data_IF_754899803535
#
_entry.id   IF_754899803535
#
_cell.length_a   1.000
_cell.length_b   1.000
_cell.length_c   1.000
_cell.angle_alpha   90.00
_cell.angle_beta   90.00
_cell.angle_gamma   90.00
#
_symmetry.space_group_name_H-M   'P 1'
#
loop_
_entity.id
_entity.type
_entity.pdbx_description
1 polymer ?
#
# COMPACT_ATOMS: atom_id res chain seq x y z
N UNK A 1 18.52 -50.06 36.38
CA UNK A 1 17.24 -50.20 36.51
C UNK A 1 16.06 -49.32 35.58
N UNK A 2 15.08 -50.43 35.95
CA UNK A 2 14.33 -50.17 34.87
C UNK A 2 13.07 -49.44 35.62
N UNK A 3 12.21 -48.80 34.45
CA UNK A 3 10.74 -48.49 34.37
C UNK A 3 10.64 -47.90 33.28
N UNK A 4 10.07 -48.96 31.84
CA UNK A 4 8.29 -48.95 31.99
C UNK A 4 8.08 -47.59 31.93
N UNK A 5 6.93 -47.10 31.43
CA UNK A 5 6.21 -47.68 30.34
C UNK A 5 4.93 -47.31 30.67
N UNK A 6 3.97 -46.47 29.43
CA UNK A 6 2.34 -46.18 29.43
C UNK A 6 2.26 -45.23 28.26
N UNK A 7 1.58 -46.14 27.50
CA UNK A 7 0.37 -45.83 26.80
C UNK A 7 -0.31 -44.94 26.09
N UNK A 8 -0.54 -44.58 24.96
CA UNK A 8 -1.19 -44.11 23.99
C UNK A 8 -2.77 -43.68 24.52
N UNK A 9 -2.99 -42.66 24.39
CA UNK A 9 -4.50 -42.52 23.64
C UNK A 9 -4.78 -41.75 22.77
N UNK A 10 -5.37 -42.26 21.97
CA UNK A 10 -5.69 -41.85 20.41
C UNK A 10 -7.76 -41.71 21.17
N UNK A 11 -8.05 -40.29 20.43
CA UNK A 11 -9.54 -39.86 20.85
C UNK A 11 -9.32 -39.16 19.73
N UNK A 12 -10.10 -38.67 18.67
CA UNK A 12 -10.94 -38.63 17.57
C UNK A 12 -11.52 -37.57 17.29
N UNK A 13 -11.49 -36.64 15.92
CA UNK A 13 -11.68 -35.15 15.88
C UNK A 13 -12.68 -34.65 15.88
N UNK A 14 -13.08 -33.65 17.28
CA UNK A 14 -13.84 -32.75 17.42
C UNK A 14 -14.57 -32.10 16.13
N UNK A 15 -16.08 -32.50 15.28
CA UNK A 15 -16.43 -32.06 14.14
C UNK A 15 -16.77 -30.58 14.56
N UNK A 16 -16.50 -29.30 14.37
CA UNK A 16 -16.93 -28.12 14.16
C UNK A 16 -18.44 -28.67 13.98
N UNK A 17 -19.54 -27.30 14.93
CA UNK A 17 -20.60 -27.73 14.68
C UNK A 17 -21.17 -26.49 13.56
N UNK A 18 -21.38 -26.50 12.10
CA UNK A 18 -22.13 -25.98 11.27
C UNK A 18 -23.46 -25.85 11.23
N UNK A 19 -23.74 -25.20 11.72
CA UNK A 19 -25.14 -24.44 12.26
C UNK A 19 -25.55 -23.55 13.18
N UNK A 20 -25.26 -22.37 13.26
CA UNK A 20 -25.77 -21.10 14.13
C UNK A 20 -27.17 -20.60 13.48
N UNK A 21 -28.02 -21.61 13.98
CA UNK A 21 -29.52 -20.68 13.95
C UNK A 21 -29.50 -20.14 14.72
N UNK A 22 -29.63 -18.26 14.51
CA UNK A 22 -29.91 -17.36 15.21
C UNK A 22 -31.73 -17.69 15.14
N UNK A 23 -31.43 -18.27 16.79
CA UNK A 23 -33.05 -18.16 17.14
C UNK A 23 -33.45 -16.89 18.23
N UNK A 24 -33.38 -16.22 16.90
CA UNK A 24 -34.05 -14.42 17.35
C UNK A 24 -35.42 -14.23 16.86
N UNK A 25 -36.31 -15.00 17.85
CA UNK A 25 -37.57 -15.24 17.55
C UNK A 25 -38.83 -13.34 17.71
N UNK A 26 -37.84 -12.38 17.77
CA UNK A 26 -38.19 -11.50 17.84
C UNK A 26 -37.42 -9.96 16.96
N UNK A 27 -37.05 -10.34 16.68
CA UNK A 27 -36.80 -8.95 15.82
C UNK A 27 -37.15 -8.91 14.37
N UNK A 28 -37.77 -7.38 14.25
CA UNK A 28 -38.48 -6.61 13.28
C UNK A 28 -37.93 -6.26 12.44
N UNK A 29 -36.92 -6.50 11.85
CA UNK A 29 -35.72 -6.62 10.63
C UNK A 29 -35.49 -7.36 9.76
N UNK A 30 -35.95 -8.56 9.40
CA UNK A 30 -35.46 -9.58 8.91
C UNK A 30 -34.98 -9.03 7.54
N UNK A 31 -35.30 -8.00 7.01
CA UNK A 31 -34.67 -7.33 5.58
C UNK A 31 -33.32 -6.95 6.30
N UNK A 32 -32.86 -6.22 7.08
CA UNK A 32 -31.67 -5.97 7.74
C UNK A 32 -30.57 -6.94 7.85
N UNK A 33 -31.38 -8.19 8.45
CA UNK A 33 -29.84 -9.08 8.42
C UNK A 33 -29.92 -9.60 7.78
N UNK A 34 -30.21 -9.98 6.55
CA UNK A 34 -30.40 -10.44 5.04
C UNK A 34 -29.67 -9.44 4.07
N UNK A 35 -29.69 -8.21 4.29
CA UNK A 35 -28.73 -7.19 3.63
C UNK A 35 -27.26 -6.81 3.89
N UNK A 36 -27.26 -7.10 5.60
CA UNK A 36 -25.55 -7.45 6.02
C UNK A 36 -25.23 -8.79 5.63
N UNK A 37 -26.21 -9.84 5.44
CA UNK A 37 -25.19 -11.13 4.83
C UNK A 37 -24.83 -11.36 3.21
N UNK A 38 -26.10 -10.05 2.24
CA UNK A 38 -25.60 -10.30 1.32
C UNK A 38 -24.10 -9.27 0.71
N UNK A 39 -23.83 -8.37 1.57
CA UNK A 39 -22.63 -7.45 1.51
C UNK A 39 -21.05 -8.32 2.29
N UNK A 40 -21.22 -9.26 2.74
CA UNK A 40 -19.84 -10.10 2.45
C UNK A 40 -19.47 -11.04 2.07
N UNK A 41 -20.73 -11.22 0.60
CA UNK A 41 -20.21 -11.85 -0.32
C UNK A 41 -20.05 -11.67 -1.53
N UNK A 42 -19.59 -10.51 -1.31
CA UNK A 42 -18.91 -9.68 -2.83
C UNK A 42 -17.33 -10.20 -3.08
N UNK A 43 -16.64 -11.26 -3.23
CA UNK A 43 -15.81 -12.05 -3.48
C UNK A 43 -14.94 -10.58 -4.65
N UNK A 44 -13.90 -10.73 -4.25
CA UNK A 44 -13.62 -8.98 -5.26
C UNK A 44 -13.48 -9.82 -6.54
N UNK A 45 -14.22 -9.16 -7.49
CA UNK A 45 -13.97 -9.64 -9.13
C UNK A 45 -12.42 -9.60 -9.04
N UNK A 46 -11.95 -11.00 -9.35
CA UNK A 46 -10.35 -10.59 -10.33
C UNK A 46 -10.52 -10.40 -11.46
N UNK A 47 -10.39 -8.37 -11.46
CA UNK A 47 -10.04 -8.54 -13.25
C UNK A 47 -9.21 -9.00 -13.22
N UNK A 48 -9.25 -9.89 -14.94
CA UNK A 48 -7.87 -10.48 -15.09
C UNK A 48 -7.26 -9.13 -16.34
N UNK A 49 -6.24 -8.57 -15.53
CA UNK A 49 -5.69 -7.68 -16.66
C UNK A 49 -4.53 -8.65 -16.89
N UNK A 50 -4.75 -8.27 -18.73
CA UNK A 50 -3.92 -9.04 -19.23
C UNK A 50 -2.23 -7.86 -19.98
N UNK A 51 -1.47 -8.46 -19.48
CA UNK A 51 -0.46 -7.92 -19.50
C UNK A 51 0.68 -7.98 -21.18
N UNK A 52 0.15 -8.52 -22.02
CA UNK A 52 0.82 -9.61 -23.23
C UNK A 52 1.27 -8.33 -23.72
N UNK A 53 0.64 -6.72 -23.58
CA UNK A 53 1.38 -5.77 -24.16
C UNK A 53 2.37 -4.88 -23.27
N UNK A 54 2.82 -5.40 -22.06
CA UNK A 54 3.20 -4.63 -21.21
C UNK A 54 5.14 -4.75 -21.45
N UNK A 55 5.79 -3.59 -21.76
CA UNK A 55 7.26 -3.51 -21.55
C UNK A 55 7.81 -3.22 -20.61
N UNK A 56 8.70 -4.10 -19.62
CA UNK A 56 9.32 -3.45 -18.40
C UNK A 56 10.90 -3.37 -18.93
N UNK A 57 10.95 -3.00 -17.34
CA UNK A 57 13.08 -2.56 -17.92
C UNK A 57 13.05 -3.66 -17.19
N UNK A 58 14.55 -3.85 -18.27
CA UNK A 58 15.14 -4.81 -17.23
C UNK A 58 16.05 -5.10 -16.64
N UNK A 59 15.95 -6.33 -15.36
CA UNK A 59 16.55 -6.28 -14.25
C UNK A 59 18.07 -5.81 -14.04
N UNK A 60 18.44 -4.94 -13.43
CA UNK A 60 19.99 -4.92 -13.38
C UNK A 60 20.38 -6.41 -12.74
N UNK A 61 21.89 -6.37 -13.65
CA UNK A 61 22.92 -7.52 -13.29
C UNK A 61 23.94 -7.35 -12.09
N UNK A 62 24.10 -5.74 -11.95
CA UNK A 62 25.09 -5.83 -10.07
C UNK A 62 24.03 -5.55 -9.16
N UNK A 63 24.43 -6.32 -8.46
CA UNK A 63 24.30 -6.71 -6.91
C UNK A 63 24.43 -5.88 -6.20
N UNK A 64 23.83 -4.60 -5.28
CA UNK A 64 23.91 -3.87 -3.94
C UNK A 64 24.27 -4.59 -3.28
N UNK A 65 25.08 -4.12 -2.17
CA UNK A 65 25.60 -4.93 -0.99
C UNK A 65 24.19 -4.52 -0.24
N UNK A 66 23.59 -5.21 0.98
CA UNK A 66 23.14 -5.35 1.69
C UNK A 66 23.61 -4.21 2.69
N UNK A 67 24.78 -3.67 2.98
CA UNK A 67 24.79 -2.38 4.02
C UNK A 67 24.83 -0.96 3.54
N UNK A 68 24.63 -1.31 2.18
CA UNK A 68 24.40 0.30 0.93
C UNK A 68 23.14 0.23 1.44
N UNK A 69 22.03 -1.10 0.89
CA UNK A 69 20.87 -1.05 0.69
C UNK A 69 20.15 -0.64 2.30
N UNK A 70 21.02 -1.48 3.52
CA UNK A 70 19.89 -0.77 4.54
C UNK A 70 19.95 0.38 4.98
N UNK A 71 21.12 1.10 4.46
CA UNK A 71 21.06 2.65 4.92
C UNK A 71 19.99 3.12 3.95
N UNK A 72 19.38 2.54 3.38
CA UNK A 72 18.06 3.39 2.72
C UNK A 72 16.56 3.57 3.79
N UNK A 73 16.13 4.39 4.19
CA UNK A 73 14.82 5.13 4.95
C UNK A 73 13.72 5.06 4.14
N UNK A 74 12.66 3.61 3.87
CA UNK A 74 11.52 3.67 2.86
C UNK A 74 10.35 3.98 4.22
N UNK A 75 10.04 4.73 4.25
CA UNK A 75 8.49 4.82 5.15
C UNK A 75 7.23 5.23 4.16
N UNK A 76 6.27 4.95 4.96
CA UNK A 76 4.86 5.07 4.65
C UNK A 76 4.43 6.36 5.29
N UNK A 77 4.14 7.41 4.08
CA UNK A 77 3.81 8.53 4.05
C UNK A 77 2.43 8.85 3.62
N UNK A 78 1.78 9.75 4.53
CA UNK A 78 0.38 10.13 3.97
C UNK A 78 0.75 11.81 3.46
N UNK A 79 -0.65 11.77 2.08
CA UNK A 79 -0.37 12.89 1.93
C UNK A 79 -1.39 13.53 2.44
N UNK A 80 -1.27 14.72 2.93
CA UNK A 80 -1.74 15.93 3.58
C UNK A 80 -2.17 16.88 3.05
N UNK A 81 -1.38 17.09 1.74
CA UNK A 81 -1.77 18.22 0.27
C UNK A 81 -0.94 17.95 -0.30
N UNK A 82 -1.60 18.69 -1.93
CA UNK A 82 -0.56 18.28 -3.03
C UNK A 82 -1.35 19.53 -3.92
N UNK A 83 0.01 20.22 -4.38
CA UNK A 83 -0.14 21.29 -5.62
C UNK A 83 0.10 21.01 -6.70
N UNK A 84 -0.19 22.14 -7.83
CA UNK A 84 0.54 21.74 -9.14
C UNK A 84 1.94 23.11 -8.78
N UNK A 85 2.82 22.87 -9.33
CA UNK A 85 3.93 23.51 -9.13
C UNK A 85 3.79 25.11 -10.45
N UNK A 86 3.56 26.04 -10.53
CA UNK A 86 3.15 26.80 -10.94
C UNK A 86 4.17 26.94 -12.35
N UNK A 87 5.40 26.89 -11.95
CA UNK A 87 6.20 27.53 -12.69
C UNK A 87 6.29 26.17 -13.84
N UNK A 88 5.30 24.68 -13.61
CA UNK A 88 6.40 23.37 -14.19
C UNK A 88 4.48 22.74 -14.32
N UNK A 89 4.36 22.17 -15.91
CA UNK A 89 3.32 21.12 -15.53
C UNK A 89 3.13 19.88 -15.38
N UNK A 90 4.87 19.59 -15.05
CA UNK A 90 4.93 18.09 -14.77
C UNK A 90 5.29 17.58 -13.35
N UNK A 91 5.18 18.94 -13.01
CA UNK A 91 5.64 18.75 -11.46
C UNK A 91 4.64 18.55 -10.49
N UNK A 92 4.30 18.17 -9.32
CA UNK A 92 3.48 18.29 -8.13
C UNK A 92 4.15 18.17 -6.90
N UNK A 93 3.55 19.34 -6.25
CA UNK A 93 4.33 19.85 -4.54
C UNK A 93 3.90 19.15 -3.53
N UNK A 94 4.34 17.78 -3.13
CA UNK A 94 3.69 17.05 -1.62
C UNK A 94 3.77 17.86 -0.52
N UNK A 95 2.75 17.51 0.25
CA UNK A 95 3.28 17.47 1.89
C UNK A 95 2.77 16.71 2.69
N UNK A 96 3.72 16.09 2.80
CA UNK A 96 3.44 14.64 3.68
C UNK A 96 3.38 14.68 5.17
N UNK A 97 2.80 13.53 5.93
CA UNK A 97 3.25 13.37 7.22
C UNK A 97 4.06 11.84 7.06
N UNK A 98 5.19 12.24 7.84
CA UNK A 98 6.37 10.80 7.76
C UNK A 98 6.31 10.40 9.01
N UNK A 99 5.52 10.97 10.26
CA UNK A 99 5.41 10.68 11.34
C UNK A 99 6.21 11.26 12.47
N UNK A 100 7.20 12.27 11.98
CA UNK A 100 8.40 12.44 12.94
C UNK A 100 7.27 14.05 14.07
N UNK A 101 6.12 14.74 13.13
CA UNK A 101 5.61 15.79 13.57
C UNK A 101 5.71 17.03 13.01
N UNK A 102 6.77 16.95 12.17
CA UNK A 102 6.91 17.95 11.17
C UNK A 102 6.32 17.39 9.32
N UNK A 103 6.07 18.35 8.90
CA UNK A 103 5.17 18.38 7.78
C UNK A 103 6.69 18.34 6.39
N UNK A 104 6.77 17.10 5.73
CA UNK A 104 7.69 16.82 4.89
C UNK A 104 7.57 17.25 3.38
N UNK A 105 7.79 18.42 2.81
CA UNK A 105 7.76 18.63 1.35
C UNK A 105 8.78 17.72 0.04
N UNK A 106 8.17 16.92 -0.67
CA UNK A 106 8.36 16.10 -1.96
C UNK A 106 7.93 16.64 -3.24
N UNK A 107 8.84 16.56 -4.18
CA UNK A 107 8.64 17.51 -5.57
C UNK A 107 8.46 15.74 -6.25
N UNK A 108 7.35 15.97 -7.04
CA UNK A 108 7.44 14.63 -7.80
C UNK A 108 6.89 15.13 -9.02
N UNK A 109 7.70 14.56 -10.33
CA UNK A 109 6.87 14.83 -11.98
C UNK A 109 6.03 13.66 -12.12
N UNK A 110 4.81 13.63 -11.88
CA UNK A 110 3.90 12.86 -11.77
C UNK A 110 2.34 13.42 -12.12
N UNK A 111 2.41 15.00 -12.56
CA UNK A 111 1.25 15.71 -12.98
C UNK A 111 0.75 15.51 -14.38
N UNK A 112 0.94 14.92 -15.38
CA UNK A 112 0.66 13.99 -15.86
C UNK A 112 0.07 12.66 -16.07
N UNK A 113 0.43 12.07 -15.17
CA UNK A 113 -0.77 10.83 -14.59
C UNK A 113 -1.39 10.80 -13.45
N UNK A 114 -1.58 11.78 -12.83
CA UNK A 114 -2.14 12.47 -11.43
C UNK A 114 -3.22 13.73 -11.49
N UNK A 115 -3.73 13.59 -11.51
CA UNK A 115 -4.52 15.13 -10.47
C UNK A 115 -3.94 15.52 -9.00
N UNK A 116 -4.32 16.70 -8.56
CA UNK A 116 -3.65 16.36 -7.08
C UNK A 116 -4.68 16.11 -6.01
N UNK A 117 -6.24 16.58 -6.32
CA UNK A 117 -7.05 16.15 -5.43
C UNK A 117 -7.10 14.28 -5.53
N UNK A 118 -6.92 13.02 -6.45
CA UNK A 118 -6.46 11.97 -6.43
C UNK A 118 -5.98 11.48 -5.66
N UNK A 119 -4.71 12.03 -4.92
CA UNK A 119 -3.76 12.04 -4.22
C UNK A 119 -3.69 12.34 -2.56
N UNK A 120 -4.59 13.21 -2.27
CA UNK A 120 -5.18 13.95 -0.81
C UNK A 120 -5.43 12.60 0.52
N UNK A 121 -5.09 12.89 0.89
CA UNK A 121 -5.49 11.43 2.14
C UNK A 121 -4.97 9.72 1.38
N UNK A 122 -4.36 10.59 0.70
CA UNK A 122 -3.71 8.02 0.42
C UNK A 122 -2.19 8.18 0.79
N UNK A 123 -1.92 7.23 1.58
CA UNK A 123 -1.00 6.97 2.10
C UNK A 123 0.19 5.99 0.93
N UNK A 124 1.17 6.61 0.58
CA UNK A 124 2.16 6.49 -0.76
C UNK A 124 3.41 5.63 0.33
N UNK A 125 4.76 5.24 -0.37
CA UNK A 125 5.51 4.85 0.13
C UNK A 125 7.01 6.01 -0.58
N UNK A 126 7.69 6.23 0.32
CA UNK A 126 8.91 7.15 0.06
C UNK A 126 10.19 6.73 0.76
N UNK A 127 10.79 7.22 0.10
CA UNK A 127 12.63 7.51 0.98
C UNK A 127 12.48 8.73 1.56
N UNK A 128 12.87 8.48 2.73
CA UNK A 128 12.89 9.61 3.89
C UNK A 128 14.35 10.32 3.85
N UNK A 129 15.33 9.39 3.89
CA UNK A 129 16.12 9.81 3.74
C UNK A 129 17.85 10.63 2.84
N UNK A 130 16.97 10.63 2.08
CA UNK A 130 17.63 11.53 0.70
C UNK A 130 17.86 13.53 1.62
N UNK A 131 19.17 13.61 0.91
CA UNK A 131 19.76 14.54 0.75
C UNK A 131 18.32 16.16 0.07
N UNK A 132 18.50 16.90 0.53
CA UNK A 132 17.65 17.44 0.16
C UNK A 132 17.75 18.51 -1.49
N UNK A 133 16.77 18.74 -2.12
CA UNK A 133 17.21 19.09 -3.19
C UNK A 133 16.28 20.39 -3.68
N UNK A 134 17.29 21.67 -4.37
CA UNK A 134 16.24 22.57 -4.66
C UNK A 134 15.54 22.10 -6.28
N UNK A 135 14.60 22.31 -6.15
CA UNK A 135 13.54 22.76 -7.48
C UNK A 135 12.69 22.97 -7.61
N UNK A 136 12.61 23.94 -8.88
CA UNK A 136 11.89 25.23 -8.71
C UNK A 136 11.91 26.38 -7.76
N UNK A 137 13.23 26.26 -6.92
CA UNK A 137 12.67 27.52 -5.73
C UNK A 137 11.98 26.66 -4.57
N UNK A 138 12.05 24.97 -4.47
CA UNK A 138 11.55 24.45 -3.33
C UNK A 138 12.61 23.78 -3.14
N UNK A 139 12.32 23.18 -1.67
CA UNK A 139 13.55 22.20 -1.43
C UNK A 139 12.52 20.97 -1.17
N UNK A 140 12.98 20.06 -1.75
CA UNK A 140 12.36 18.48 -2.22
C UNK A 140 13.33 17.49 -0.77
N UNK A 141 12.55 17.05 0.20
CA UNK A 141 13.15 16.43 1.24
C UNK A 141 12.75 14.92 1.05
N UNK A 142 13.32 14.07 -0.32
CA UNK A 142 13.22 13.05 0.02
C UNK A 142 12.12 12.41 -1.45
N UNK A 143 12.00 11.44 -1.75
CA UNK A 143 11.15 10.85 -3.23
C UNK A 143 10.18 10.09 -3.13
N UNK A 144 8.96 10.54 -3.97
CA UNK A 144 8.25 8.98 -3.83
C UNK A 144 8.49 8.16 -4.75
N UNK A 145 7.88 6.59 -4.13
CA UNK A 145 7.95 5.66 -5.17
C UNK A 145 6.95 5.03 -6.09
N UNK A 146 7.58 5.04 -7.27
CA UNK A 146 6.42 4.68 -8.41
C UNK A 146 6.80 3.34 -9.23
N UNK A 147 6.01 2.90 -9.61
CA UNK A 147 6.39 1.47 -11.12
C UNK A 147 6.18 2.56 -12.05
N UNK A 148 6.95 2.21 -12.98
CA UNK A 148 6.67 3.02 -14.81
C UNK A 148 6.99 1.63 -15.49
N UNK A 149 6.03 1.67 -16.62
CA UNK A 149 6.16 0.58 -17.45
C UNK A 149 6.03 0.98 -18.63
N UNK A 150 5.85 0.56 -19.53
CA UNK A 150 4.94 1.16 -20.91
C UNK A 150 3.95 0.48 -21.09
N UNK A 151 2.58 0.51 -21.74
CA UNK A 151 1.36 -0.43 -22.54
C UNK A 151 1.72 0.18 -23.81
N UNK A 152 1.50 -0.76 -24.54
CA UNK A 152 1.07 -0.41 -26.22
C UNK A 152 2.43 1.01 -26.22
N UNK A 153 3.51 1.05 -25.93
CA UNK A 153 4.27 2.25 -26.61
C UNK A 153 4.06 3.46 -25.62
N UNK A 154 3.11 3.61 -24.28
CA UNK A 154 2.59 4.87 -24.03
C UNK A 154 3.49 4.61 -22.62
N UNK A 155 4.12 5.15 -21.97
CA UNK A 155 4.98 5.39 -20.88
C UNK A 155 3.77 5.96 -19.68
N UNK A 156 3.45 4.42 -18.46
CA UNK A 156 2.29 4.64 -17.56
C UNK A 156 3.19 4.59 -16.19
N UNK A 157 2.23 5.30 -15.10
CA UNK A 157 3.46 5.72 -13.95
C UNK A 157 2.22 5.03 -12.75
N UNK A 158 2.79 4.45 -11.60
CA UNK A 158 2.19 3.84 -10.51
C UNK A 158 2.62 4.52 -9.73
N UNK A 159 2.12 5.34 -8.82
CA UNK A 159 2.61 5.17 -7.31
C UNK A 159 2.13 4.43 -6.71
N UNK A 160 3.28 4.21 -5.68
CA UNK A 160 2.92 2.34 -4.84
C UNK A 160 1.98 3.09 -3.41
N UNK A 161 0.98 2.94 -3.59
CA UNK A 161 0.11 2.92 -2.87
C UNK A 161 0.20 2.21 -2.08
N UNK A 162 -0.03 2.65 -0.19
CA UNK A 162 -0.32 1.36 0.83
C UNK A 162 -1.73 1.32 1.63
N UNK A 163 -1.98 0.48 1.79
CA UNK A 163 -3.61 0.00 2.96
C UNK A 163 -3.16 1.60 3.99
N UNK A 164 -4.28 2.42 3.54
CA UNK A 164 -4.98 3.30 4.52
C UNK A 164 -4.52 3.28 6.33
N UNK A 165 -4.29 2.12 6.54
CA UNK A 165 -4.26 1.15 7.83
C UNK A 165 -2.66 1.61 8.74
N UNK A 166 -2.06 1.58 7.16
CA UNK A 166 -0.30 1.87 7.89
C UNK A 166 -0.55 3.46 8.10
N UNK A 167 0.36 3.08 9.67
CA UNK A 167 0.43 4.59 10.02
C UNK A 167 1.00 5.12 9.28
N UNK A 168 1.33 6.48 9.01
CA UNK A 168 2.39 7.42 8.88
C UNK A 168 3.49 7.16 9.16
N UNK A 169 4.64 7.29 8.96
CA UNK A 169 6.17 6.69 9.54
C UNK A 169 6.35 5.48 9.57
N UNK A 170 5.83 4.69 9.54
CA UNK A 170 5.88 3.22 9.59
C UNK A 170 6.87 2.83 8.31
N UNK A 171 8.01 2.05 8.75
CA UNK A 171 8.98 1.38 8.15
C UNK A 171 9.25 0.62 7.26
N UNK A 172 9.47 0.47 6.15
CA UNK A 172 9.42 -0.71 5.22
C UNK A 172 10.91 -1.28 5.04
N UNK A 173 10.87 -2.69 5.24
CA UNK A 173 11.85 -3.59 5.00
C UNK A 173 12.53 -4.38 3.55
#
# INVERSE_FOLDING_TARGET
MKVKGAQKKEDAPDEAPTDFECACFTCPSQEACKAAQEAEKAAPVEEKIDFSNVEIEPLFQDYVDFETFSKSDFRAVKVLDCEAVPKSKKLLKFTLDDGTGENRVILSGIHGFYEPEQLIGKTCVAITNLPPRPMMGIESCGMLLSAIHKENGEERLNLLMVDPHIPAGAKLY
#
